data_IF_837804290725
#
_entry.id   IF_837804290725
#
_cell.length_a   1.000
_cell.length_b   1.000
_cell.length_c   1.000
_cell.angle_alpha   90.00
_cell.angle_beta   90.00
_cell.angle_gamma   90.00
#
_symmetry.space_group_name_H-M   'P 1'
#
loop_
_entity.id
_entity.type
_entity.pdbx_description
1 polymer ?
#
# COMPACT_ATOMS: atom_id res chain seq x y z
N UNK A 1 8.87 25.85 32.03
CA UNK A 1 8.40 26.30 31.00
C UNK A 1 7.88 25.37 29.78
N UNK A 2 8.07 24.04 30.19
CA UNK A 2 7.79 22.90 28.97
C UNK A 2 6.09 22.47 29.37
N UNK A 3 5.48 23.05 30.29
CA UNK A 3 4.47 22.42 30.49
C UNK A 3 2.98 23.25 29.89
N UNK A 4 3.31 24.06 29.45
CA UNK A 4 2.46 24.84 29.11
C UNK A 4 2.26 24.13 27.12
N UNK A 5 3.78 23.88 26.43
CA UNK A 5 3.85 23.74 25.30
C UNK A 5 2.83 22.36 25.48
N UNK A 6 3.25 21.08 26.21
CA UNK A 6 2.33 20.28 26.09
C UNK A 6 1.40 20.26 26.56
N UNK A 7 0.59 20.86 26.78
CA UNK A 7 -1.07 21.29 27.14
C UNK A 7 -1.35 21.95 25.97
N UNK A 8 -0.95 22.90 25.23
CA UNK A 8 -1.10 23.53 23.74
C UNK A 8 -0.79 21.90 22.57
N UNK A 9 -0.12 21.37 22.89
CA UNK A 9 0.27 20.11 21.94
C UNK A 9 -0.71 19.85 21.88
N UNK A 10 -1.46 18.68 23.46
CA UNK A 10 -2.56 17.68 23.33
C UNK A 10 -3.92 18.57 22.87
N UNK A 11 -3.96 19.91 22.69
CA UNK A 11 -5.33 20.50 22.64
C UNK A 11 -5.07 20.87 20.91
N UNK A 12 -4.19 20.89 20.20
CA UNK A 12 -3.94 21.03 19.12
C UNK A 12 -4.49 19.57 18.24
N UNK A 13 -3.40 18.34 18.80
CA UNK A 13 -3.91 17.22 18.54
C UNK A 13 -5.80 16.92 18.69
N UNK A 14 -5.86 16.84 19.84
CA UNK A 14 -7.55 16.71 19.80
C UNK A 14 -8.75 17.41 18.54
N UNK A 15 -7.92 19.11 18.46
CA UNK A 15 -8.78 19.67 17.24
C UNK A 15 -8.51 19.11 15.92
N UNK A 16 -7.02 18.60 15.57
CA UNK A 16 -7.02 18.27 14.28
C UNK A 16 -6.40 16.75 14.03
N UNK A 17 -6.67 15.97 15.31
CA UNK A 17 -6.30 14.52 15.29
C UNK A 17 -6.48 13.68 14.45
N UNK A 18 -7.76 13.36 14.26
CA UNK A 18 -8.14 12.16 13.41
C UNK A 18 -7.17 12.16 12.41
N UNK A 19 -7.55 13.31 11.57
CA UNK A 19 -6.91 13.26 9.62
C UNK A 19 -5.11 13.21 9.80
N UNK A 20 -4.55 13.78 10.47
CA UNK A 20 -3.43 14.18 10.78
C UNK A 20 -2.28 12.77 11.57
N UNK A 21 -3.09 12.41 11.84
CA UNK A 21 -2.29 11.23 12.89
C UNK A 21 -2.20 9.91 11.85
N UNK A 22 -3.40 9.53 10.96
CA UNK A 22 -3.16 8.38 10.29
C UNK A 22 -2.42 8.66 9.61
N UNK A 23 -2.45 9.97 8.46
CA UNK A 23 -1.39 10.62 7.91
C UNK A 23 -0.32 10.28 8.25
N UNK A 24 0.06 10.41 9.70
CA UNK A 24 1.39 10.28 9.99
C UNK A 24 1.95 8.87 9.99
N UNK A 25 1.23 8.16 10.55
CA UNK A 25 1.16 6.69 10.61
C UNK A 25 1.26 6.39 9.13
N UNK A 26 0.84 6.76 7.91
CA UNK A 26 1.13 6.17 7.02
C UNK A 26 2.58 6.31 6.69
N UNK A 27 3.03 7.16 6.42
CA UNK A 27 4.14 7.94 5.95
C UNK A 27 5.29 7.25 6.85
N UNK A 28 5.62 7.47 8.17
CA UNK A 28 6.55 6.45 9.18
C UNK A 28 6.29 4.99 8.41
N UNK A 29 5.48 4.28 8.69
CA UNK A 29 5.10 3.08 8.12
C UNK A 29 5.75 2.79 6.23
N UNK A 30 5.31 3.72 5.63
CA UNK A 30 5.81 4.00 4.48
C UNK A 30 7.56 3.75 4.26
N UNK A 31 7.75 4.95 5.24
CA UNK A 31 9.39 5.00 4.98
C UNK A 31 10.16 3.82 5.54
N UNK A 32 9.68 3.59 6.59
CA UNK A 32 9.88 1.78 7.19
C UNK A 32 9.68 1.08 6.09
N UNK A 33 8.83 0.73 5.35
CA UNK A 33 8.74 -0.22 4.51
C UNK A 33 9.67 0.00 3.35
N UNK A 34 9.92 1.12 3.07
CA UNK A 34 10.81 1.32 1.54
C UNK A 34 12.35 0.86 1.97
N UNK A 35 12.65 1.30 3.28
CA UNK A 35 13.95 0.49 4.09
C UNK A 35 14.01 -0.71 3.99
N UNK A 36 13.24 -2.09 4.21
CA UNK A 36 13.41 -2.88 4.45
C UNK A 36 13.69 -3.40 3.48
N UNK A 37 12.33 -3.16 1.98
CA UNK A 37 12.89 -3.38 0.17
C UNK A 37 13.99 -2.99 -0.16
N UNK A 38 15.02 -1.84 0.50
CA UNK A 38 16.41 -1.82 -0.09
C UNK A 38 17.49 -2.64 0.85
N UNK A 39 16.89 -2.68 2.05
CA UNK A 39 18.13 -3.68 2.42
C UNK A 39 17.86 -5.10 1.41
N UNK A 40 16.57 -5.99 0.93
CA UNK A 40 16.56 -6.77 0.75
C UNK A 40 17.51 -6.94 -0.87
N UNK A 41 17.37 -6.30 -1.24
CA UNK A 41 17.89 -5.46 -2.46
C UNK A 41 18.84 -5.99 -2.61
N UNK A 42 19.72 -4.84 -2.14
CA UNK A 42 21.04 -4.59 -1.63
C UNK A 42 22.17 -5.86 -1.10
N UNK A 43 21.15 -6.51 0.31
CA UNK A 43 22.18 -7.02 0.78
C UNK A 43 21.53 -8.82 0.01
N UNK A 44 20.87 -8.99 -0.80
CA UNK A 44 20.36 -10.59 -0.57
C UNK A 44 20.33 -10.56 -2.41
N UNK A 45 19.91 -9.26 -3.28
CA UNK A 45 19.29 -9.49 -4.46
C UNK A 45 20.94 -9.55 -5.45
N UNK A 46 21.84 -8.17 -4.89
CA UNK A 46 22.57 -7.50 -5.36
C UNK A 46 23.93 -8.53 -5.36
N UNK A 47 24.14 -9.26 -4.12
CA UNK A 47 25.44 -9.62 -4.23
C UNK A 47 25.34 -11.07 -5.42
N UNK A 48 24.49 -11.92 -4.81
CA UNK A 48 24.49 -13.06 -6.45
C UNK A 48 24.25 -12.06 -8.10
N UNK A 49 23.67 -11.04 -8.05
CA UNK A 49 23.86 -10.39 -9.64
C UNK A 49 25.37 -10.08 -9.75
N UNK A 50 25.56 -9.75 -8.98
CA UNK A 50 27.27 -8.83 -9.24
C UNK A 50 28.32 -10.12 -9.19
N UNK A 51 28.19 -11.27 -8.84
CA UNK A 51 28.49 -12.53 -9.01
C UNK A 51 28.51 -12.89 -10.41
N UNK A 52 27.19 -13.23 -10.79
CA UNK A 52 26.24 -13.67 -12.25
C UNK A 52 27.01 -12.38 -13.39
N UNK A 53 27.28 -11.21 -12.59
CA UNK A 53 27.92 -10.33 -14.09
C UNK A 53 29.33 -10.20 -14.06
N UNK A 54 30.14 -10.93 -13.26
CA UNK A 54 31.39 -10.80 -13.60
C UNK A 54 32.25 -9.92 -12.80
N UNK A 55 31.51 -9.68 -11.38
CA UNK A 55 32.56 -8.45 -10.60
C UNK A 55 32.43 -7.05 -11.27
N UNK A 56 30.47 -7.15 -11.39
CA UNK A 56 30.64 -5.67 -12.16
C UNK A 56 30.73 -4.71 -11.44
N UNK A 57 31.95 -4.05 -11.14
CA UNK A 57 32.26 -3.01 -9.97
C UNK A 57 31.94 -1.35 -11.47
N UNK A 58 30.57 -1.62 -11.30
CA UNK A 58 30.36 -0.19 -12.50
C UNK A 58 30.63 1.00 -11.55
N UNK A 59 30.51 0.99 -10.14
CA UNK A 59 30.75 2.40 -9.34
C UNK A 59 32.46 2.68 -9.57
N UNK A 60 32.92 1.56 -10.36
CA UNK A 60 34.65 2.05 -10.47
C UNK A 60 34.66 3.17 -12.31
N UNK A 61 33.72 3.06 -12.69
CA UNK A 61 33.64 3.78 -14.09
C UNK A 61 33.11 5.04 -13.90
N UNK A 62 34.27 5.90 -13.59
CA UNK A 62 34.34 7.29 -13.54
C UNK A 62 34.86 7.97 -14.63
N UNK A 63 34.78 9.00 -15.49
CA UNK A 63 35.81 9.62 -16.41
C UNK A 63 35.66 11.28 -16.11
N UNK A 64 37.05 11.21 -16.07
CA UNK A 64 37.53 12.66 -15.12
C UNK A 64 37.58 14.01 -15.97
N UNK A 65 36.86 14.87 -15.84
CA UNK A 65 36.71 15.94 -16.99
C UNK A 65 37.55 16.64 -16.07
N UNK A 66 37.29 16.94 -15.26
CA UNK A 66 39.07 17.87 -14.89
C UNK A 66 39.86 17.53 -14.58
N UNK A 67 41.62 17.03 -14.48
CA UNK A 67 42.46 16.96 -13.36
C UNK A 67 42.39 18.01 -12.00
N UNK A 68 42.46 17.27 -10.76
CA UNK A 68 42.54 17.71 -9.22
C UNK A 68 44.20 18.51 -9.66
N UNK A 69 44.49 19.20 -8.44
CA UNK A 69 45.75 19.90 -7.97
C UNK A 69 46.50 19.01 -8.30
N UNK A 70 46.87 17.54 -8.59
CA UNK A 70 47.82 16.53 -8.52
C UNK A 70 47.98 16.15 -10.28
N UNK A 71 48.21 16.55 -11.11
CA UNK A 71 48.88 16.02 -12.51
C UNK A 71 48.68 14.59 -12.72
N UNK A 72 48.09 13.99 -12.13
CA UNK A 72 48.08 12.63 -11.62
C UNK A 72 46.41 11.82 -12.16
N UNK A 73 46.69 11.35 -13.81
CA UNK A 73 45.88 10.84 -14.67
C UNK A 73 45.02 9.40 -14.01
N UNK A 74 45.56 9.34 -13.76
CA UNK A 74 44.73 7.57 -12.81
C UNK A 74 44.42 7.61 -11.28
N UNK A 75 43.34 7.89 -11.27
CA UNK A 75 42.87 7.28 -9.64
C UNK A 75 42.03 5.93 -10.17
N UNK A 76 42.65 4.92 -8.62
CA UNK A 76 41.74 3.79 -8.90
C UNK A 76 40.07 3.84 -8.60
N UNK A 77 39.76 4.49 -7.48
CA UNK A 77 38.76 5.20 -6.98
C UNK A 77 38.01 6.20 -7.25
N UNK A 78 36.84 6.54 -7.62
CA UNK A 78 35.98 7.45 -7.39
C UNK A 78 35.99 8.55 -6.43
N UNK A 79 36.28 7.75 -5.53
CA UNK A 79 36.50 8.83 -4.24
C UNK A 79 38.10 9.18 -3.74
N UNK A 80 39.13 8.62 -3.95
CA UNK A 80 40.23 10.00 -4.57
C UNK A 80 39.75 10.10 -5.12
N UNK A 81 40.06 10.41 -6.39
CA UNK A 81 39.61 11.78 -7.53
C UNK A 81 38.70 12.66 -6.57
N UNK A 82 37.85 12.71 -5.86
CA UNK A 82 36.99 13.53 -5.41
C UNK A 82 37.51 14.30 -4.33
N UNK A 83 38.52 13.92 -3.63
CA UNK A 83 39.41 14.38 -2.28
C UNK A 83 40.55 14.96 -2.81
N UNK A 84 40.68 14.61 -4.31
CA UNK A 84 41.75 15.53 -4.76
C UNK A 84 41.55 17.27 -5.70
N UNK A 85 40.24 17.18 -5.40
CA UNK A 85 39.37 18.24 -6.76
C UNK A 85 39.15 18.26 -7.69
N UNK A 86 39.17 16.72 -8.43
CA UNK A 86 39.16 16.31 -9.81
C UNK A 86 37.46 16.00 -10.16
N UNK A 87 37.13 16.93 -10.66
CA UNK A 87 35.43 17.05 -11.06
C UNK A 87 35.39 15.64 -11.89
N UNK A 88 35.13 14.81 -11.53
CA UNK A 88 34.55 13.20 -11.90
C UNK A 88 33.09 12.84 -12.04
N UNK A 89 32.81 12.53 -13.51
CA UNK A 89 31.09 12.29 -13.72
C UNK A 89 31.29 10.55 -13.60
N UNK A 90 30.87 10.35 -12.39
CA UNK A 90 30.77 8.76 -12.01
C UNK A 90 29.34 7.95 -12.76
N UNK A 91 29.63 7.83 -13.45
CA UNK A 91 28.69 6.93 -14.38
C UNK A 91 28.53 5.65 -13.90
N UNK A 92 29.11 5.25 -13.24
CA UNK A 92 29.12 4.21 -12.83
C UNK A 92 28.07 3.71 -11.83
N UNK A 93 28.34 4.84 -10.43
CA UNK A 93 27.47 5.09 -9.75
C UNK A 93 25.62 5.10 -9.77
N UNK A 94 25.66 5.97 -11.23
CA UNK A 94 24.81 6.28 -11.26
C UNK A 94 23.48 5.13 -12.30
N UNK A 95 24.69 3.98 -13.28
CA UNK A 95 23.76 2.94 -13.45
C UNK A 95 23.57 1.92 -12.61
N UNK A 96 24.26 1.79 -11.44
CA UNK A 96 24.05 1.72 -10.31
C UNK A 96 23.17 1.69 -9.35
N UNK A 97 22.59 2.67 -9.15
CA UNK A 97 21.79 3.48 -8.55
C UNK A 97 20.36 3.10 -9.79
N UNK A 98 20.54 3.24 -10.97
CA UNK A 98 19.48 2.70 -11.67
C UNK A 98 18.63 1.11 -11.96
N UNK A 99 19.92 0.47 -11.45
CA UNK A 99 19.53 -1.21 -11.64
C UNK A 99 19.40 -1.13 -10.28
N UNK A 100 19.58 -0.80 -9.27
CA UNK A 100 18.69 -1.10 -7.88
C UNK A 100 17.30 -0.66 -7.64
N UNK A 101 17.14 0.66 -8.52
CA UNK A 101 15.67 1.64 -8.75
C UNK A 101 14.59 0.35 -9.28
N UNK A 102 15.33 -0.08 -10.55
CA UNK A 102 14.31 -1.17 -11.03
C UNK A 102 14.38 -2.50 -10.49
N UNK A 103 15.18 -2.49 -9.94
CA UNK A 103 15.56 -4.09 -8.75
C UNK A 103 13.99 -3.99 -7.53
N UNK A 104 14.20 -2.88 -6.94
CA UNK A 104 12.77 -2.43 -5.67
C UNK A 104 11.58 -2.42 -6.92
N UNK A 105 11.78 -1.79 -7.21
CA UNK A 105 10.41 -2.12 -8.08
C UNK A 105 9.63 -3.21 -8.65
N UNK A 106 11.06 -4.63 -9.31
CA UNK A 106 10.35 -5.59 -9.43
C UNK A 106 9.90 -6.21 -8.32
N UNK A 107 10.72 -6.48 -7.43
CA UNK A 107 10.63 -6.98 -6.16
C UNK A 107 8.96 -6.54 -5.54
N UNK A 108 8.98 -5.06 -5.02
CA UNK A 108 7.16 -4.36 -4.92
C UNK A 108 6.29 -5.19 -5.73
N UNK A 109 6.43 -5.44 -6.70
CA UNK A 109 5.49 -5.81 -7.82
C UNK A 109 5.24 -7.58 -7.73
N UNK A 110 6.70 -8.23 -7.15
CA UNK A 110 6.53 -9.75 -7.38
C UNK A 110 5.54 -9.71 -5.62
N UNK A 111 5.83 -8.73 -4.92
CA UNK A 111 5.57 -8.97 -3.15
C UNK A 111 3.73 -8.79 -3.21
N UNK A 112 3.52 -7.71 -4.48
CA UNK A 112 1.66 -7.53 -4.81
C UNK A 112 1.15 -8.66 -5.57
N UNK A 113 1.84 -8.71 -6.23
CA UNK A 113 1.50 -10.40 -7.54
C UNK A 113 1.52 -11.43 -6.42
N UNK A 114 2.52 -12.14 -5.59
CA UNK A 114 1.89 -13.04 -4.56
C UNK A 114 1.04 -13.02 -3.85
N UNK A 115 0.71 -11.41 -2.99
CA UNK A 115 -0.61 -11.13 -2.28
C UNK A 115 -1.78 -11.54 -2.73
N UNK A 116 -1.73 -10.74 -4.17
CA UNK A 116 -2.78 -10.94 -5.46
C UNK A 116 -2.69 -12.54 -5.77
N UNK A 117 -2.43 -13.61 -5.64
CA UNK A 117 -2.74 -14.54 -5.58
C UNK A 117 -3.14 -15.30 -4.31
N UNK A 118 -2.27 -15.23 -3.94
CA UNK A 118 -2.81 -15.40 -1.80
C UNK A 118 -3.94 -15.07 -1.92
N UNK A 119 -4.60 -13.67 -1.70
CA UNK A 119 -6.05 -13.05 -1.66
C UNK A 119 -7.00 -13.92 -2.30
N UNK A 120 -6.03 -14.42 -3.45
CA UNK A 120 -7.96 -14.79 -4.59
C UNK A 120 -7.96 -16.47 -4.20
N UNK A 121 -6.95 -16.72 -3.31
CA UNK A 121 -7.34 -17.82 -2.92
C UNK A 121 -8.18 -18.23 -1.16
N UNK A 122 -7.69 -17.27 -0.93
CA UNK A 122 -8.96 -16.24 0.53
C UNK A 122 -10.01 -15.29 0.15
N UNK A 123 -11.11 -16.02 -0.59
CA UNK A 123 -12.30 -15.03 -0.70
C UNK A 123 -12.70 -15.15 0.78
N UNK A 124 -12.25 -14.41 2.01
CA UNK A 124 -13.23 -14.31 2.78
C UNK A 124 -14.26 -12.99 2.19
N UNK A 125 -15.05 -14.18 1.94
CA UNK A 125 -16.84 -13.81 1.61
C UNK A 125 -16.95 -12.37 2.55
N UNK A 126 -17.00 -11.26 2.21
CA UNK A 126 -17.19 -9.95 2.55
C UNK A 126 -19.05 -10.29 3.76
N UNK A 127 -19.04 -10.84 5.10
CA UNK A 127 -20.28 -11.16 5.46
C UNK A 127 -21.00 -10.22 5.82
N UNK A 128 -20.63 -9.06 4.90
CA UNK A 128 -22.10 -7.57 4.84
C UNK A 128 -22.30 -7.57 3.16
N UNK A 129 -23.31 -7.94 3.13
CA UNK A 129 -23.93 -7.36 1.75
C UNK A 129 -25.08 -6.25 1.76
N UNK A 130 -24.98 -5.26 0.67
CA UNK A 130 -25.97 -3.69 0.72
C UNK A 130 -27.56 -4.69 0.71
N UNK A 131 -28.23 -4.05 2.08
CA UNK A 131 -29.53 -3.71 1.62
C UNK A 131 -30.69 -3.07 0.55
N UNK A 132 -30.90 -4.03 -0.34
CA UNK A 132 -31.85 -3.93 -1.41
C UNK A 132 -32.56 -2.70 -1.63
N UNK A 133 -33.24 -2.25 -0.13
CA UNK A 133 -34.22 -1.03 0.03
C UNK A 133 -33.36 0.36 0.58
N UNK A 134 -32.47 0.31 1.09
CA UNK A 134 -31.30 1.75 1.86
C UNK A 134 -30.30 1.50 1.44
N UNK A 135 -29.57 0.46 1.25
CA UNK A 135 -28.34 0.49 0.14
C UNK A 135 -27.36 -0.06 1.66
N UNK A 136 -27.73 0.32 3.05
CA UNK A 136 -26.82 0.03 4.30
C UNK A 136 -26.00 -1.18 3.98
N UNK A 137 -24.82 -1.59 4.44
CA UNK A 137 -24.28 -2.98 4.58
C UNK A 137 -24.89 -3.86 5.63
N UNK A 138 -25.47 -4.75 5.87
CA UNK A 138 -26.07 -5.21 6.71
C UNK A 138 -25.19 -7.05 6.18
N UNK A 139 -25.07 -7.68 7.41
CA UNK A 139 -24.82 -9.29 7.23
C UNK A 139 -25.90 -9.87 6.36
N UNK A 140 -24.95 -11.10 5.58
CA UNK A 140 -25.95 -12.38 4.96
C UNK A 140 -26.68 -13.04 5.48
N UNK A 141 -26.55 -13.28 6.68
CA UNK A 141 -27.63 -13.61 7.61
C UNK A 141 -28.87 -13.08 7.85
N UNK A 142 -28.69 -11.91 7.87
CA UNK A 142 -29.60 -10.96 8.33
C UNK A 142 -31.22 -11.04 7.84
N UNK A 143 -32.29 -11.98 8.81
CA UNK A 143 -33.74 -11.52 8.19
C UNK A 143 -34.13 -10.41 7.88
N UNK A 144 -33.61 -9.29 8.91
CA UNK A 144 -34.22 -8.02 9.11
C UNK A 144 -32.81 -7.18 8.77
N UNK A 145 -33.28 -5.86 8.21
CA UNK A 145 -32.73 -4.69 8.21
C UNK A 145 -32.53 -3.92 9.83
N UNK A 146 -31.22 -3.24 10.17
CA UNK A 146 -31.21 -2.89 11.23
C UNK A 146 -31.45 -1.14 11.27
N UNK A 147 -31.64 -0.52 9.89
CA UNK A 147 -31.66 0.57 9.66
C UNK A 147 -33.11 1.28 9.20
N UNK A 148 -33.66 0.08 8.15
CA UNK A 148 -34.86 0.23 7.75
C UNK A 148 -36.04 -0.52 7.54
N UNK A 149 -35.73 -1.55 8.90
CA UNK A 149 -36.35 -2.72 9.05
C UNK A 149 -37.42 -3.49 8.51
N UNK A 150 -36.95 -3.48 6.96
CA UNK A 150 -37.38 -4.12 5.81
C UNK A 150 -36.87 -5.61 6.07
N UNK A 151 -37.60 -6.58 5.44
CA UNK A 151 -37.29 -7.96 5.62
C UNK A 151 -36.68 -8.31 4.12
N UNK A 152 -35.57 -9.10 4.37
CA UNK A 152 -34.42 -8.51 3.42
C UNK A 152 -34.41 -10.27 2.42
N UNK A 153 -35.10 -11.11 3.44
CA UNK A 153 -35.03 -12.77 3.01
C UNK A 153 -36.40 -13.19 1.95
N UNK A 154 -37.63 -11.93 1.73
CA UNK A 154 -38.71 -12.05 1.48
C UNK A 154 -38.64 -11.56 0.22
N UNK A 155 -39.28 -13.02 -0.62
CA UNK A 155 -39.14 -12.13 -2.23
C UNK A 155 -40.23 -10.79 -2.64
N UNK A 156 -41.37 -10.93 -1.67
CA UNK A 156 -42.60 -10.43 -1.67
C UNK A 156 -42.28 -8.91 -0.68
N UNK A 157 -42.44 -7.79 -0.81
CA UNK A 157 -42.40 -6.61 0.29
C UNK A 157 -43.55 -6.98 1.44
N UNK A 158 -43.21 -6.93 2.84
CA UNK A 158 -44.08 -6.56 3.80
C UNK A 158 -45.66 -6.26 4.04
N UNK A 159 -45.19 -4.99 2.87
CA UNK A 159 -46.82 -4.39 2.77
C UNK A 159 -47.67 -4.91 2.05
N UNK A 160 -47.81 -5.94 1.16
CA UNK A 160 -48.46 -7.05 0.51
C UNK A 160 -49.45 -7.88 1.06
N UNK A 161 -48.69 -8.46 2.92
CA UNK A 161 -49.08 -9.83 3.38
C UNK A 161 -50.27 -9.59 4.32
N UNK A 162 -50.89 -8.19 4.47
CA UNK A 162 -52.61 -8.13 5.16
C UNK A 162 -53.74 -8.46 4.23
N UNK A 163 -53.20 -8.58 2.94
CA UNK A 163 -54.41 -8.84 2.05
C UNK A 163 -54.61 -10.23 1.77
N UNK A 164 -54.10 -10.79 1.62
CA UNK A 164 -54.01 -12.53 1.14
C UNK A 164 -54.83 -13.32 3.26
N UNK A 165 -54.84 -12.54 3.79
CA UNK A 165 -56.02 -13.38 4.95
C UNK A 165 -57.62 -12.91 5.17
N UNK A 166 -57.80 -12.07 4.00
CA UNK A 166 -58.72 -11.96 3.92
C UNK A 166 -59.27 -12.10 2.62
N UNK A 167 -58.49 -12.71 1.98
CA UNK A 167 -59.17 -13.39 0.26
C UNK A 167 -59.55 -14.79 0.51
N UNK A 168 -59.21 -15.20 1.32
CA UNK A 168 -59.23 -16.89 1.66
C UNK A 168 -60.85 -16.82 2.01
N UNK A 169 -61.00 -16.28 2.40
CA UNK A 169 -62.95 -16.52 2.90
C UNK A 169 -63.76 -15.72 1.77
N UNK A 170 -63.88 -15.00 0.66
CA UNK A 170 -64.45 -14.50 -0.32
C UNK A 170 -64.22 -15.67 -1.88
N UNK A 171 -63.01 -16.15 -1.80
CA UNK A 171 -62.93 -17.21 -2.42
C UNK A 171 -63.90 -18.68 -2.61
N UNK A 172 -64.40 -18.46 -1.65
CA UNK A 172 -65.49 -20.39 -1.19
C UNK A 172 -66.74 -19.53 -1.14
N UNK A 173 -67.49 -18.41 -1.62
CA UNK A 173 -68.69 -18.42 -1.49
C UNK A 173 -69.03 -18.12 -3.16
N UNK A 174 -68.30 -18.00 -4.26
CA UNK A 174 -68.66 -18.34 -5.39
C UNK A 174 -68.17 -19.48 -6.10
N UNK A 175 -68.71 -20.88 -5.60
CA UNK A 175 -68.19 -21.75 -6.04
C UNK A 175 -69.44 -22.76 -5.67
N UNK A 176 -70.76 -22.30 -5.19
CA UNK A 176 -72.43 -23.30 -4.66
C UNK A 176 -73.48 -22.44 -5.84
#
# INVERSE_FOLDING_TARGET
>A
MCLGIWKSFRGFVKKRGGNVVDLGIGIIIGAAFTSIVQSFVEDILTPPLGLVLHGSNLENYFIIIKPGNTQNATYNTPAEAQKDGAVTENIGSFLNTVINFLLVCGTLFWIFYAYSIIKESKKEEDDEDPCPWCQELVSKDAVKCKYCASIINEKIPPQYKRDINNVGDRALIDLQ
#
